data_IF_141093790179
#
_entry.id   IF_141093790179
#
_cell.length_a   1.000
_cell.length_b   1.000
_cell.length_c   1.000
_cell.angle_alpha   90.00
_cell.angle_beta   90.00
_cell.angle_gamma   90.00
#
_symmetry.space_group_name_H-M   'P 1'
#
loop_
_entity.id
_entity.type
_entity.pdbx_description
1 polymer ?
#
# COMPACT_ATOMS: atom_id res chain seq x y z
N UNK A 1 28.55 -16.99 -9.88
CA UNK A 1 28.78 -17.18 -7.87
C UNK A 1 27.98 -15.72 -7.06
N UNK A 2 26.58 -16.13 -6.58
CA UNK A 2 26.25 -14.65 -6.08
C UNK A 2 26.44 -14.64 -4.70
N UNK A 3 27.52 -14.82 -3.84
CA UNK A 3 27.99 -15.55 -2.46
C UNK A 3 27.55 -14.59 -1.43
N UNK A 4 27.73 -13.34 -1.81
CA UNK A 4 27.15 -11.95 -0.93
C UNK A 4 26.03 -11.55 -0.83
N UNK A 5 25.37 -12.07 -2.12
CA UNK A 5 23.91 -11.31 -2.28
C UNK A 5 23.06 -12.10 -1.58
N UNK A 6 22.97 -13.80 -2.02
CA UNK A 6 22.16 -14.14 -0.61
C UNK A 6 22.30 -14.58 0.52
N UNK A 7 23.43 -14.38 1.00
CA UNK A 7 24.15 -14.27 2.29
C UNK A 7 22.90 -12.78 3.13
N UNK A 8 23.01 -11.69 2.14
CA UNK A 8 22.68 -9.98 2.25
C UNK A 8 21.22 -10.25 2.58
N UNK A 9 20.78 -11.19 1.56
CA UNK A 9 19.47 -10.96 1.56
C UNK A 9 18.99 -12.44 2.75
N UNK A 10 19.31 -12.86 3.16
CA UNK A 10 19.26 -14.26 4.32
C UNK A 10 19.32 -13.19 5.91
N UNK A 11 20.07 -12.43 5.87
CA UNK A 11 20.29 -11.44 7.29
C UNK A 11 19.42 -10.31 7.07
N UNK A 12 18.92 -9.61 6.11
CA UNK A 12 18.18 -8.96 5.63
C UNK A 12 16.67 -9.42 5.86
N UNK A 13 16.49 -10.28 5.60
CA UNK A 13 14.87 -11.65 5.49
C UNK A 13 14.82 -11.50 7.11
N UNK A 14 16.02 -11.99 7.88
CA UNK A 14 15.66 -12.04 9.32
C UNK A 14 15.73 -10.87 10.10
N UNK A 15 15.76 -9.86 9.89
CA UNK A 15 16.40 -8.54 10.48
C UNK A 15 14.73 -7.53 9.95
N UNK A 16 13.73 -8.07 8.96
CA UNK A 16 12.61 -7.73 8.53
C UNK A 16 11.62 -8.16 8.82
N UNK A 17 12.10 -9.37 9.31
CA UNK A 17 10.86 -10.32 9.66
C UNK A 17 10.28 -10.44 8.82
N UNK A 18 10.19 -10.71 7.78
CA UNK A 18 9.52 -10.49 6.47
C UNK A 18 8.70 -9.58 5.82
N UNK A 19 9.38 -8.32 6.61
CA UNK A 19 8.11 -6.87 6.46
C UNK A 19 9.06 -6.03 5.13
N UNK A 20 8.90 -6.27 4.10
CA UNK A 20 9.59 -5.80 3.15
C UNK A 20 9.23 -4.17 3.37
N UNK A 21 9.98 -3.08 3.11
CA UNK A 21 10.02 -1.77 2.19
C UNK A 21 8.54 -2.13 1.38
N UNK A 22 8.15 -1.13 0.70
CA UNK A 22 7.24 -0.88 -0.17
C UNK A 22 7.75 -1.08 -1.36
N UNK A 23 9.13 -0.47 -1.58
CA UNK A 23 9.64 -0.54 -3.20
C UNK A 23 10.20 -2.13 -2.99
N UNK A 24 10.72 -2.83 -2.21
CA UNK A 24 11.10 -4.01 -2.23
C UNK A 24 9.80 -5.44 -2.38
N UNK A 25 8.42 -4.80 -1.58
CA UNK A 25 7.92 -6.17 -1.42
C UNK A 25 7.38 -6.35 -2.79
N UNK A 26 6.37 -7.81 -2.78
CA UNK A 26 6.47 -8.56 -3.92
C UNK A 26 5.02 -7.74 -4.48
N UNK A 27 3.75 -7.76 -3.39
CA UNK A 27 2.72 -7.37 -3.27
C UNK A 27 3.01 -5.69 -2.78
N UNK A 28 2.69 -4.79 -3.30
CA UNK A 28 2.68 -3.46 -3.10
C UNK A 28 1.88 -2.95 -2.46
N UNK A 29 0.79 -3.53 -2.80
CA UNK A 29 -1.15 -2.93 -2.45
C UNK A 29 -2.00 -4.02 -2.54
N UNK A 30 -2.51 -4.71 -1.78
CA UNK A 30 -3.48 -5.30 -1.82
C UNK A 30 -4.97 -4.61 -1.87
N UNK A 31 -5.71 -4.91 -3.12
CA UNK A 31 -7.36 -4.43 -3.44
C UNK A 31 -8.59 -5.30 -2.36
N UNK A 32 -9.25 -5.24 -1.64
CA UNK A 32 -9.96 -6.24 -0.69
C UNK A 32 -11.37 -5.10 -1.37
N UNK A 33 -12.42 -5.96 -1.74
CA UNK A 33 -13.46 -5.28 -2.05
C UNK A 33 -14.39 -5.79 -0.92
N UNK A 34 -16.03 -5.16 -0.65
CA UNK A 34 -16.18 -5.93 0.67
C UNK A 34 -17.39 -6.66 -0.32
N UNK A 35 -17.89 -6.05 -1.13
CA UNK A 35 -19.08 -7.00 -1.85
C UNK A 35 -18.55 -7.28 -3.87
N UNK A 36 -19.32 -8.35 -3.90
CA UNK A 36 -19.37 -8.44 -5.56
C UNK A 36 -19.59 -7.14 -6.16
N UNK A 37 -20.76 -6.43 -5.93
CA UNK A 37 -20.92 -5.21 -6.46
C UNK A 37 -19.40 -3.89 -7.23
N UNK A 38 -18.43 -4.31 -6.00
CA UNK A 38 -17.70 -3.62 -6.21
C UNK A 38 -16.14 -4.17 -7.08
N UNK A 39 -16.51 -5.56 -7.87
CA UNK A 39 -15.47 -5.96 -8.34
C UNK A 39 -15.23 -5.26 -9.80
N UNK A 40 -15.96 -4.42 -10.20
CA UNK A 40 -15.98 -3.72 -11.74
C UNK A 40 -14.39 -2.81 -11.03
N UNK A 41 -15.05 -1.64 -10.10
CA UNK A 41 -14.68 -0.48 -9.59
C UNK A 41 -13.22 -1.03 -8.99
N UNK A 42 -12.62 -2.32 -8.39
CA UNK A 42 -11.72 -2.92 -7.62
C UNK A 42 -10.98 -3.24 -9.29
N UNK A 43 -11.28 -3.60 -10.43
CA UNK A 43 -10.70 -3.54 -11.62
C UNK A 43 -10.17 -2.20 -12.41
N UNK A 44 -10.69 -1.12 -12.19
CA UNK A 44 -10.44 -0.08 -12.70
C UNK A 44 -9.32 0.76 -12.00
N UNK A 45 -9.38 0.46 -10.27
CA UNK A 45 -8.62 1.23 -9.41
C UNK A 45 -7.33 0.37 -9.78
N UNK A 46 -7.23 -1.53 -9.58
CA UNK A 46 -6.24 -2.21 -10.18
C UNK A 46 -4.93 -1.23 -11.27
N UNK A 47 -6.07 -1.28 -12.33
CA UNK A 47 -5.46 -0.72 -13.47
C UNK A 47 -5.07 0.16 -13.54
N UNK A 48 -5.85 1.21 -12.64
CA UNK A 48 -4.70 2.56 -12.91
C UNK A 48 -3.55 2.68 -11.85
N UNK A 49 -3.52 1.39 -10.83
CA UNK A 49 -2.10 1.88 -10.02
C UNK A 49 -1.43 0.98 -10.72
N UNK A 50 -1.64 -0.09 -11.46
CA UNK A 50 -0.55 -0.83 -12.51
C UNK A 50 0.01 -0.16 -13.31
N UNK A 51 -1.21 1.11 -13.90
CA UNK A 51 -0.33 1.86 -15.11
C UNK A 51 0.51 2.89 -14.06
N UNK A 52 1.05 2.86 -13.20
CA UNK A 52 1.72 3.74 -12.33
C UNK A 52 2.87 3.11 -12.17
N UNK A 53 2.98 2.00 -12.59
CA UNK A 53 4.34 0.55 -11.96
C UNK A 53 3.91 0.02 -11.07
N UNK A 54 3.11 0.14 -10.35
CA UNK A 54 2.94 -0.29 -8.96
C UNK A 54 2.54 -1.68 -9.32
N UNK A 55 2.89 -3.05 -7.90
CA UNK A 55 2.44 -4.60 -8.10
C UNK A 55 1.03 -4.17 -6.92
N UNK A 56 0.24 -5.14 -7.67
CA UNK A 56 -1.22 -5.08 -6.96
C UNK A 56 -1.70 -5.89 -7.13
N UNK A 57 -2.57 -6.87 -5.93
CA UNK A 57 -3.32 -7.76 -6.18
C UNK A 57 -4.47 -7.48 -5.38
N UNK A 58 -5.53 -8.10 -6.25
CA UNK A 58 -6.88 -7.50 -5.91
C UNK A 58 -7.66 -9.24 -5.68
N UNK A 59 -8.32 -8.87 -4.25
CA UNK A 59 -8.70 -10.21 -4.01
C UNK A 59 -10.45 -9.95 -3.70
N UNK A 60 -10.33 -10.52 -5.19
CA UNK A 60 -12.14 -10.84 -5.19
C UNK A 60 -13.49 -11.89 -4.59
N UNK A 61 -12.47 -12.60 -4.08
CA UNK A 61 -13.11 -14.12 -3.07
C UNK A 61 -14.85 -13.00 -2.41
N UNK A 62 -15.68 -13.83 -2.65
CA UNK A 62 -16.18 -13.71 -1.15
C UNK A 62 -16.83 -14.12 0.00
N UNK A 63 -15.45 -13.79 0.91
CA UNK A 63 -15.30 -14.25 1.64
C UNK A 63 -14.91 -13.05 2.88
N UNK A 64 -15.33 -13.16 4.11
CA UNK A 64 -15.61 -12.03 4.91
C UNK A 64 -14.07 -11.13 4.95
N UNK A 65 -14.65 -9.83 5.15
CA UNK A 65 -13.58 -8.59 5.14
C UNK A 65 -12.19 -8.64 6.00
N UNK A 66 -13.31 -9.40 6.91
CA UNK A 66 -11.76 -9.81 8.10
C UNK A 66 -10.66 -10.69 7.81
N UNK A 67 -11.23 -11.78 7.34
CA UNK A 67 -10.30 -12.90 6.59
C UNK A 67 -9.42 -12.41 5.86
N UNK A 68 -9.94 -11.96 4.58
CA UNK A 68 -8.88 -10.63 3.56
C UNK A 68 -8.00 -10.04 4.57
N UNK A 69 -8.20 -9.10 5.24
CA UNK A 69 -7.55 -8.41 5.88
C UNK A 69 -6.11 -9.11 6.60
N UNK A 70 -6.54 -10.08 7.16
CA UNK A 70 -5.95 -10.95 8.31
C UNK A 70 -4.93 -11.83 7.27
N UNK A 71 -5.22 -11.99 6.10
CA UNK A 71 -4.30 -12.86 4.96
C UNK A 71 -3.39 -12.15 4.13
N UNK A 72 -3.81 -10.90 4.12
CA UNK A 72 -2.97 -9.76 3.37
C UNK A 72 -1.94 -9.09 4.52
N UNK A 73 -2.34 -9.29 5.65
CA UNK A 73 -1.43 -9.04 6.85
C UNK A 73 -0.40 -10.00 6.91
N UNK A 74 -0.82 -11.47 7.39
CA UNK A 74 -0.29 -12.71 7.68
C UNK A 74 1.30 -12.68 6.17
N UNK A 75 0.73 -12.07 4.99
CA UNK A 75 1.58 -11.89 3.82
C UNK A 75 2.50 -10.94 3.65
N UNK A 76 2.12 -9.88 4.92
CA UNK A 76 2.98 -8.51 4.96
C UNK A 76 2.87 -7.35 4.11
N UNK A 77 1.72 -7.23 2.99
CA UNK A 77 1.27 -6.34 2.47
C UNK A 77 1.52 -4.86 2.90
N UNK A 78 2.25 -3.93 2.38
CA UNK A 78 2.66 -2.87 2.95
C UNK A 78 1.53 -1.95 3.38
N UNK A 79 0.70 -2.43 2.16
CA UNK A 79 -1.03 -1.20 1.95
C UNK A 79 -2.42 -2.31 1.84
N UNK A 80 -3.32 -1.89 1.94
CA UNK A 80 -4.33 -2.85 1.70
C UNK A 80 -5.14 -1.47 1.34
N UNK A 81 -5.97 -1.38 0.10
CA UNK A 81 -7.62 -0.82 0.30
C UNK A 81 -8.52 -1.69 0.09
N UNK A 82 -9.38 -0.86 0.93
CA UNK A 82 -10.54 -1.66 1.03
C UNK A 82 -11.87 -0.66 0.37
N UNK A 83 -12.24 -1.74 -0.30
CA UNK A 83 -13.84 -0.63 -1.17
C UNK A 83 -14.82 -1.48 -0.78
N UNK A 84 -15.44 -0.31 -0.54
CA UNK A 84 -16.69 -0.16 0.51
C UNK A 84 -17.97 0.73 -0.33
N UNK A 85 -19.34 0.44 0.10
CA UNK A 85 -20.54 1.57 -0.89
C UNK A 85 -20.25 2.90 -0.18
N UNK A 86 -19.93 3.00 0.81
CA UNK A 86 -19.52 4.84 1.11
C UNK A 86 -17.89 5.18 -0.26
N UNK A 87 -17.76 4.23 -0.94
CA UNK A 87 -16.75 4.63 -1.26
C UNK A 87 -16.94 4.73 -3.15
N UNK A 88 -17.83 3.92 -3.30
CA UNK A 88 -18.51 4.09 -4.78
C UNK A 88 -19.70 5.15 -4.72
N UNK A 89 -20.28 5.37 -3.54
CA UNK A 89 -21.22 6.87 -3.58
C UNK A 89 -20.37 7.80 -3.85
N UNK A 90 -19.25 8.14 -3.47
CA UNK A 90 -18.03 9.15 -3.37
C UNK A 90 -17.50 9.53 -4.25
N UNK A 91 -17.65 8.54 -5.87
CA UNK A 91 -16.68 9.36 -6.82
C UNK A 91 -16.70 10.75 -7.26
N UNK A 92 -16.97 11.55 -6.16
CA UNK A 92 -16.96 12.99 -6.24
C UNK A 92 -16.02 13.76 -5.55
N UNK A 93 -15.51 12.56 -4.49
CA UNK A 93 -15.07 13.47 -3.19
C UNK A 93 -13.45 13.21 -3.33
N UNK A 94 -12.49 14.06 -3.17
CA UNK A 94 -11.21 14.08 -2.96
C UNK A 94 -11.26 13.68 -1.42
N UNK A 95 -11.08 12.24 -1.14
CA UNK A 95 -10.96 11.57 0.10
C UNK A 95 -10.37 10.34 -0.45
N UNK A 96 -9.55 10.16 0.39
CA UNK A 96 -8.08 8.85 -0.51
C UNK A 96 -8.90 7.55 0.29
N UNK A 97 -8.91 6.37 -0.39
CA UNK A 97 -9.74 5.11 -0.36
C UNK A 97 -9.71 4.94 1.70
N UNK A 98 -10.75 4.53 1.74
CA UNK A 98 -11.25 4.28 3.32
C UNK A 98 -10.19 3.96 3.96
N UNK A 99 -9.26 3.83 5.15
CA UNK A 99 -8.06 3.34 5.74
C UNK A 99 -7.01 2.57 5.15
N UNK A 100 -6.41 3.60 4.11
CA UNK A 100 -5.07 3.09 4.16
C UNK A 100 -4.39 2.65 5.26
N UNK A 101 -4.19 1.46 5.81
CA UNK A 101 -3.94 0.93 6.92
C UNK A 101 -2.16 0.91 6.33
N UNK A 102 -1.19 2.11 6.16
CA UNK A 102 0.05 1.70 6.42
C UNK A 102 0.62 0.75 7.47
N UNK A 103 1.00 -0.47 6.96
CA UNK A 103 2.45 -0.93 7.95
C UNK A 103 3.16 0.12 7.47
N UNK A 104 4.22 0.32 8.90
CA UNK A 104 4.79 1.16 9.57
C UNK A 104 6.30 0.58 8.09
N UNK A 105 6.53 1.81 7.51
CA UNK A 105 7.44 0.86 6.01
C UNK A 105 9.01 1.32 6.19
N UNK A 106 9.12 2.03 7.32
CA UNK A 106 10.23 2.67 7.31
C UNK A 106 10.84 2.34 8.73
N UNK A 107 11.77 2.56 9.20
CA UNK A 107 13.03 3.05 10.98
C UNK A 107 12.48 4.76 11.04
N UNK A 108 12.59 5.48 9.97
CA UNK A 108 12.32 6.78 9.62
C UNK A 108 11.29 7.58 9.84
N UNK A 109 11.01 9.13 10.29
CA UNK A 109 9.93 9.23 10.76
C UNK A 109 9.44 9.78 9.58
N UNK A 110 7.96 10.36 9.55
CA UNK A 110 7.34 10.54 8.31
C UNK A 110 7.28 11.99 7.92
N UNK A 111 7.98 12.63 8.65
CA UNK A 111 7.67 14.20 8.47
C UNK A 111 9.03 14.72 7.76
N UNK A 112 8.45 15.38 6.29
CA UNK A 112 9.15 16.16 5.39
C UNK A 112 10.19 16.69 5.93
N UNK A 113 10.09 17.15 7.27
CA UNK A 113 10.55 18.36 8.24
C UNK A 113 12.46 17.79 8.32
N UNK A 114 12.71 16.56 8.78
CA UNK A 114 13.82 16.12 8.72
C UNK A 114 14.45 16.19 8.06
N UNK A 115 14.23 16.21 6.56
CA UNK A 115 15.47 15.99 5.98
C UNK A 115 16.30 16.75 4.82
N UNK A 116 17.73 17.19 4.98
CA UNK A 116 18.45 18.00 4.48
C UNK A 116 17.81 17.98 3.10
N UNK A 117 17.63 19.19 2.42
CA UNK A 117 17.27 19.87 1.29
C UNK A 117 18.06 19.12 0.00
N UNK A 118 17.46 18.30 -0.60
CA UNK A 118 18.41 17.91 -2.18
C UNK A 118 18.14 19.07 -2.95
N UNK A 119 19.52 19.66 -3.83
CA UNK A 119 19.50 20.67 -4.46
C UNK A 119 18.88 20.22 -5.94
N UNK A 120 17.46 20.70 -6.24
CA UNK A 120 17.38 20.60 -7.45
C UNK A 120 15.99 20.19 -7.85
N UNK A 121 15.39 19.48 -6.55
CA UNK A 121 14.00 19.03 -6.93
C UNK A 121 12.71 20.52 -6.27
N UNK A 122 12.12 20.62 -7.40
CA UNK A 122 10.75 21.40 -7.24
C UNK A 122 9.14 20.69 -6.24
N UNK A 123 8.37 21.16 -5.86
CA UNK A 123 7.79 20.99 -4.81
C UNK A 123 6.23 20.27 -5.02
N UNK A 124 5.60 19.59 -5.06
CA UNK A 124 4.57 19.52 -4.12
C UNK A 124 3.62 18.24 -3.88
N UNK A 125 4.14 17.33 -2.52
CA UNK A 125 2.67 16.96 -1.94
C UNK A 125 2.34 17.36 -0.84
N UNK A 126 1.54 17.94 -0.77
CA UNK A 126 1.01 19.20 -0.06
C UNK A 126 -0.18 17.43 1.16
N UNK A 127 0.70 17.44 2.04
CA UNK A 127 0.04 16.85 3.13
C UNK A 127 -1.64 17.87 3.91
N UNK A 128 -2.66 17.43 3.73
CA UNK A 128 -3.87 18.15 4.09
C UNK A 128 -3.36 18.08 5.85
N UNK A 129 -2.75 19.35 6.19
CA UNK A 129 -3.22 20.25 7.13
C UNK A 129 -4.76 19.84 7.88
N UNK A 130 -5.38 19.09 8.49
CA UNK A 130 -6.69 19.33 9.17
C UNK A 130 -6.18 20.48 10.40
N UNK A 131 -6.40 21.96 10.01
CA UNK A 131 -6.53 22.41 10.78
C UNK A 131 -7.99 22.29 11.57
N UNK A 132 -7.86 22.67 13.24
CA UNK A 132 -8.85 22.94 13.74
C UNK A 132 -8.12 24.31 13.97
#
# INVERSE_FOLDING_TARGET
>A
MLGSLERFFGVYLEHVAGRFPTWLAPVQVAILPITAAHHAWAGEVEAALVARGLRVHTDLRNEKLGLKIREATLLRVPTMLVLGDKEVEGRGSRRAPATVRRAPSSPWPASSSAWPKRPGSRPEVVMARSRM
#
